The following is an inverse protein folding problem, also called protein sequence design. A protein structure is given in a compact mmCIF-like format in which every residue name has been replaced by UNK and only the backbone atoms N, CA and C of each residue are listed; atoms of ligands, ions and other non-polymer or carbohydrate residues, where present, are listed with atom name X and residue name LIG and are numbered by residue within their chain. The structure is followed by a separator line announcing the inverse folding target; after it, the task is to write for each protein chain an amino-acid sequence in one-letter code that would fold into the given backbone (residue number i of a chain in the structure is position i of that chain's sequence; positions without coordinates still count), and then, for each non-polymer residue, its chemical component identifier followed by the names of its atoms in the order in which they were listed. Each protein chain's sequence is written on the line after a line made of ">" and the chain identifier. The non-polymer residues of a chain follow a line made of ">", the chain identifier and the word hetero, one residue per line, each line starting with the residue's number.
data_IF_213909328385
#
_entry.id   IF_213909328385
#
_cell.length_a   1.000
_cell.length_b   1.000
_cell.length_c   1.000
_cell.angle_alpha   90.00
_cell.angle_beta   90.00
_cell.angle_gamma   90.00
#
_symmetry.space_group_name_H-M   'P 1'
#
loop_
_entity.id
_entity.type
_entity.pdbx_description
1 polymer ?
#
# COMPACT_ATOMS: atom_id res chain seq x y z
N UNK A 1 79.74 -23.69 60.91
CA UNK A 1 78.66 -22.68 61.25
C UNK A 1 77.98 -22.63 59.34
N UNK A 2 76.70 -23.09 59.28
CA UNK A 2 75.69 -22.69 58.19
C UNK A 2 75.08 -21.53 58.13
N UNK A 3 75.16 -20.68 57.70
CA UNK A 3 74.37 -19.20 57.45
C UNK A 3 73.44 -19.22 56.26
N UNK A 4 72.24 -19.12 56.05
CA UNK A 4 71.55 -19.44 55.09
C UNK A 4 71.72 -17.70 55.29
N UNK A 5 71.28 -16.95 53.81
CA UNK A 5 70.72 -15.67 53.81
C UNK A 5 70.30 -15.68 52.21
N UNK A 6 68.92 -15.72 52.20
CA UNK A 6 67.53 -15.25 50.67
C UNK A 6 68.15 -14.32 49.81
N UNK A 7 68.43 -14.00 48.88
CA UNK A 7 68.55 -13.23 47.15
C UNK A 7 67.62 -12.00 47.79
N UNK A 8 68.49 -10.96 46.85
CA UNK A 8 67.23 -10.83 45.58
C UNK A 8 67.68 -10.73 44.18
N UNK A 9 66.77 -11.47 43.12
CA UNK A 9 66.89 -11.26 41.77
C UNK A 9 66.61 -9.63 41.88
N UNK A 10 67.47 -9.21 41.23
CA UNK A 10 66.68 -7.51 40.59
C UNK A 10 66.20 -7.69 39.26
N UNK A 11 64.81 -7.62 39.46
CA UNK A 11 63.95 -7.44 38.46
C UNK A 11 64.22 -6.38 37.49
N UNK A 12 64.60 -5.96 36.41
CA UNK A 12 64.60 -4.58 35.45
C UNK A 12 62.63 -4.06 34.83
N UNK A 13 62.46 -3.70 35.52
CA UNK A 13 61.28 -3.17 35.16
C UNK A 13 61.60 -2.67 33.91
N UNK A 14 61.21 -2.88 32.90
CA UNK A 14 60.95 -1.74 31.47
C UNK A 14 60.10 -0.87 31.90
N UNK A 15 60.04 0.62 32.18
CA UNK A 15 58.81 1.45 32.16
C UNK A 15 59.08 1.65 30.69
N UNK A 16 58.12 1.45 30.14
CA UNK A 16 57.30 1.41 28.37
C UNK A 16 56.34 2.52 28.95
N UNK A 17 57.31 4.08 28.41
CA UNK A 17 56.64 4.82 28.98
C UNK A 17 55.90 5.06 27.62
N UNK A 18 54.57 4.44 27.26
CA UNK A 18 53.50 4.68 25.89
C UNK A 18 52.96 6.05 26.64
N UNK A 19 53.16 7.05 25.88
CA UNK A 19 52.40 8.42 26.06
C UNK A 19 51.17 7.88 24.99
N UNK A 20 49.62 7.53 26.01
CA UNK A 20 48.72 7.14 25.15
C UNK A 20 48.25 8.92 24.41
N UNK A 21 48.90 9.14 23.55
CA UNK A 21 48.38 10.00 22.40
C UNK A 21 46.69 10.19 22.73
N UNK A 22 46.15 10.99 23.24
CA UNK A 22 44.50 10.69 22.97
C UNK A 22 44.56 11.76 21.72
N UNK A 23 44.01 10.74 20.96
CA UNK A 23 43.38 11.74 19.67
C UNK A 23 42.35 12.38 20.30
N UNK A 24 42.08 12.64 20.12
CA UNK A 24 40.76 14.12 20.00
C UNK A 24 40.41 13.88 18.86
N UNK A 25 39.31 12.68 18.89
CA UNK A 25 38.32 12.66 17.92
C UNK A 25 37.49 14.37 18.43
N UNK A 26 37.73 14.96 17.36
CA UNK A 26 37.13 16.34 17.03
C UNK A 26 35.82 15.97 16.59
N UNK A 27 34.70 15.55 17.91
CA UNK A 27 33.36 15.35 17.15
C UNK A 27 33.13 16.71 16.97
N UNK A 28 33.40 16.83 15.58
CA UNK A 28 32.19 17.38 14.76
C UNK A 28 30.84 17.26 14.94
N UNK A 29 30.32 18.27 16.07
CA UNK A 29 29.18 18.48 15.81
C UNK A 29 28.71 18.76 14.65
N UNK A 30 28.47 18.07 13.80
CA UNK A 30 28.14 18.65 12.66
C UNK A 30 26.51 19.37 13.56
N UNK A 31 26.10 20.55 13.15
CA UNK A 31 24.56 20.66 13.43
C UNK A 31 23.38 19.34 13.06
N UNK A 32 23.24 18.67 14.29
CA UNK A 32 21.89 18.30 13.99
C UNK A 32 20.67 19.46 13.50
N UNK A 33 21.26 19.23 12.35
CA UNK A 33 19.81 19.67 11.19
C UNK A 33 18.78 19.02 11.54
N UNK A 34 17.86 19.06 12.40
CA UNK A 34 16.59 18.83 12.35
C UNK A 34 16.10 19.02 10.80
N UNK A 35 16.27 18.54 10.23
CA UNK A 35 15.58 18.70 9.05
C UNK A 35 13.93 18.04 9.10
N UNK A 36 13.28 18.21 9.50
CA UNK A 36 11.86 18.34 9.50
C UNK A 36 11.52 18.63 7.92
N UNK A 37 12.27 17.70 6.75
CA UNK A 37 11.59 17.81 5.51
C UNK A 37 11.25 17.02 4.85
N UNK A 38 10.08 15.94 5.73
CA UNK A 38 9.11 15.85 4.97
C UNK A 38 8.39 15.53 4.18
N UNK A 39 8.60 15.21 2.80
CA UNK A 39 7.63 15.70 1.69
C UNK A 39 6.47 14.93 1.76
N UNK A 40 5.09 15.54 1.49
CA UNK A 40 4.23 14.24 1.77
C UNK A 40 3.64 15.02 0.04
N UNK A 41 3.66 13.69 -0.82
CA UNK A 41 2.95 13.83 -1.99
C UNK A 41 1.87 12.62 -2.15
N UNK A 42 0.66 13.24 -3.08
CA UNK A 42 -0.50 12.63 -2.98
C UNK A 42 -1.19 11.88 -3.96
N UNK A 43 -1.82 10.50 -4.67
CA UNK A 43 -1.73 10.14 -5.46
C UNK A 43 -3.26 9.63 -5.42
N UNK A 44 -4.03 10.31 -6.62
CA UNK A 44 -3.25 11.15 -7.42
C UNK A 44 -3.74 12.61 -6.21
N UNK A 45 -3.32 13.82 -6.74
CA UNK A 45 -2.38 14.79 -6.31
C UNK A 45 -3.79 15.66 -5.75
N UNK A 46 -5.03 15.63 -6.65
CA UNK A 46 -6.09 16.27 -6.61
C UNK A 46 -7.28 15.01 -6.69
N UNK A 47 -8.92 14.99 -5.79
CA UNK A 47 -9.73 14.27 -5.49
C UNK A 47 -10.46 14.56 -7.20
N UNK A 48 -10.54 13.56 -7.63
CA UNK A 48 -11.41 13.62 -8.91
C UNK A 48 -12.53 12.50 -9.21
N UNK A 49 -13.22 12.79 -9.77
CA UNK A 49 -14.23 11.45 -10.05
C UNK A 49 -14.16 11.56 -11.57
N UNK A 50 -13.77 10.08 -11.81
CA UNK A 50 -13.67 8.97 -13.07
C UNK A 50 -15.13 8.44 -13.30
N UNK A 51 -15.71 8.84 -14.48
CA UNK A 51 -16.52 7.58 -15.26
C UNK A 51 -16.50 7.70 -16.55
N UNK A 52 -17.49 6.03 -16.24
CA UNK A 52 -17.17 5.04 -17.49
C UNK A 52 -18.97 5.02 -17.84
N UNK A 53 -19.21 5.06 -18.83
CA UNK A 53 -20.70 5.27 -18.93
C UNK A 53 -20.92 4.15 -20.25
N UNK A 54 -21.43 2.83 -20.27
CA UNK A 54 -21.62 2.11 -21.36
C UNK A 54 -23.02 1.70 -21.86
N UNK A 55 -23.12 1.30 -23.04
CA UNK A 55 -24.77 1.55 -23.30
C UNK A 55 -24.68 0.10 -24.40
N UNK A 56 -25.52 -0.83 -24.20
CA UNK A 56 -26.08 -2.16 -24.83
C UNK A 56 -27.33 -1.66 -25.19
N UNK A 57 -27.13 -1.55 -26.43
CA UNK A 57 -28.58 -0.79 -27.68
C UNK A 57 -29.21 -2.01 -27.59
N UNK A 58 -28.79 -3.33 -27.66
CA UNK A 58 -29.49 -4.65 -28.26
C UNK A 58 -30.83 -5.05 -26.79
N UNK A 59 -30.11 -4.32 -25.84
CA UNK A 59 -30.71 -4.75 -24.53
C UNK A 59 -31.62 -3.39 -24.22
N UNK A 60 -31.02 -2.28 -24.65
CA UNK A 60 -31.30 -1.42 -23.74
C UNK A 60 -30.93 -1.32 -22.43
N UNK A 61 -29.66 -1.27 -22.00
CA UNK A 61 -28.89 -1.49 -20.92
C UNK A 61 -28.18 -0.38 -20.64
N UNK A 62 -28.35 0.64 -20.13
CA UNK A 62 -27.04 1.50 -19.66
C UNK A 62 -26.36 1.38 -18.23
N UNK A 63 -24.74 1.24 -18.32
CA UNK A 63 -23.86 0.90 -17.34
C UNK A 63 -23.74 2.32 -16.67
N UNK A 64 -23.14 2.75 -15.69
CA UNK A 64 -22.58 3.77 -14.91
C UNK A 64 -21.60 3.37 -14.21
N UNK A 65 -20.61 3.71 -14.52
CA UNK A 65 -19.35 3.31 -13.35
C UNK A 65 -18.71 4.86 -12.89
N UNK A 66 -18.56 5.02 -11.43
CA UNK A 66 -17.97 6.24 -11.09
C UNK A 66 -16.93 6.01 -10.33
N UNK A 67 -15.73 6.00 -10.43
CA UNK A 67 -14.89 6.17 -9.36
C UNK A 67 -14.19 7.94 -8.53
N UNK A 68 -14.48 7.63 -7.45
CA UNK A 68 -14.18 8.73 -6.76
C UNK A 68 -13.09 8.68 -5.51
N UNK A 69 -12.41 9.45 -5.55
CA UNK A 69 -11.00 9.25 -4.69
C UNK A 69 -11.77 9.57 -3.20
N UNK A 70 -10.54 9.30 -2.22
CA UNK A 70 -11.38 9.42 -0.87
C UNK A 70 -10.30 10.35 -0.18
N UNK A 71 -10.99 10.83 1.33
CA UNK A 71 -9.92 11.82 2.06
C UNK A 71 -8.76 10.52 2.63
N UNK A 72 -9.60 9.12 2.49
CA UNK A 72 -8.85 8.19 2.84
C UNK A 72 -7.25 7.93 2.23
N UNK A 73 -6.71 7.27 2.37
CA UNK A 73 -5.48 6.90 1.75
C UNK A 73 -4.61 6.12 2.91
N UNK A 74 -3.84 5.32 2.03
CA UNK A 74 -2.64 4.55 3.07
C UNK A 74 -1.25 5.21 2.59
N UNK A 75 -0.18 5.24 3.19
CA UNK A 75 1.19 5.44 3.15
C UNK A 75 2.57 4.56 2.46
N UNK A 76 3.10 5.33 2.11
CA UNK A 76 4.30 4.61 1.75
C UNK A 76 5.91 5.63 2.19
N UNK A 77 6.26 5.49 2.82
CA UNK A 77 7.48 5.96 3.63
C UNK A 77 8.71 5.44 3.66
N UNK A 78 9.61 6.47 2.75
CA UNK A 78 10.74 5.82 2.26
C UNK A 78 11.90 7.04 2.06
N UNK A 79 13.41 6.98 2.16
CA UNK A 79 14.44 7.67 1.82
C UNK A 79 14.81 7.92 0.80
N UNK A 80 14.73 9.32 0.14
CA UNK A 80 15.65 9.89 -0.54
C UNK A 80 16.56 11.04 -0.66
N UNK A 81 18.29 10.42 -0.88
CA UNK A 81 18.88 11.73 -1.04
C UNK A 81 18.84 12.37 0.42
N UNK A 82 18.77 11.23 1.29
CA UNK A 82 18.75 11.77 2.55
C UNK A 82 17.56 12.63 3.69
N UNK A 83 16.31 12.61 2.71
CA UNK A 83 15.18 12.65 3.21
C UNK A 83 14.33 12.25 3.24
N UNK A 84 13.22 12.26 4.30
CA UNK A 84 12.16 11.53 4.24
C UNK A 84 10.95 11.74 3.15
N UNK A 85 10.38 10.41 2.50
CA UNK A 85 9.11 11.02 0.93
C UNK A 85 8.03 10.29 2.19
N UNK A 86 7.10 10.23 1.86
CA UNK A 86 5.64 10.24 2.05
C UNK A 86 4.74 10.14 0.92
N UNK A 87 4.73 8.82 0.39
CA UNK A 87 3.60 8.75 -0.73
C UNK A 87 2.60 8.57 -0.34
N UNK A 88 1.47 9.11 -0.49
CA UNK A 88 -0.32 8.99 0.26
C UNK A 88 -1.01 8.46 -1.31
N UNK A 89 -1.36 7.44 -1.16
CA UNK A 89 -2.39 7.18 -2.16
C UNK A 89 -3.72 7.01 -1.69
N UNK A 90 -4.34 7.53 -2.13
CA UNK A 90 -5.63 7.63 -1.57
C UNK A 90 -6.75 6.65 -2.41
N UNK A 91 -7.40 6.16 -1.11
CA UNK A 91 -8.53 5.18 -1.79
C UNK A 91 -9.91 5.43 -2.45
N UNK A 92 -10.78 4.71 -3.01
CA UNK A 92 -11.55 5.16 -4.00
C UNK A 92 -12.78 4.74 -3.43
N UNK A 93 -14.06 5.26 -3.81
CA UNK A 93 -15.27 4.53 -3.41
C UNK A 93 -15.54 4.76 -5.06
N UNK A 94 -16.30 3.33 -5.79
CA UNK A 94 -16.55 3.17 -6.71
C UNK A 94 -18.66 2.65 -6.86
N UNK A 95 -18.78 3.60 -7.53
CA UNK A 95 -20.06 3.50 -7.83
C UNK A 95 -21.12 2.98 -9.21
N UNK A 96 -21.58 1.48 -8.49
CA UNK A 96 -22.20 0.88 -10.17
C UNK A 96 -23.72 1.19 -10.15
N UNK A 97 -24.13 1.82 -11.56
CA UNK A 97 -25.47 2.25 -11.76
C UNK A 97 -25.76 1.10 -13.29
N UNK A 98 -26.77 0.34 -13.21
CA UNK A 98 -27.43 -0.32 -14.00
C UNK A 98 -28.40 -0.22 -14.29
N UNK A 99 -28.94 0.51 -15.24
CA UNK A 99 -30.31 0.44 -16.00
C UNK A 99 -31.10 -0.20 -17.03
N UNK A 100 -32.05 -0.46 -17.11
CA UNK A 100 -32.83 -1.10 -18.17
C UNK A 100 -34.54 -0.10 -18.19
N UNK A 101 -34.34 -0.15 -19.83
CA UNK A 101 -35.40 0.61 -19.72
C UNK A 101 -35.60 1.60 -19.30
N UNK A 102 -34.71 2.58 -18.79
CA UNK A 102 -35.13 3.75 -17.44
C UNK A 102 -35.46 3.12 -16.32
N UNK A 103 -35.84 1.62 -16.26
CA UNK A 103 -35.76 1.55 -14.47
C UNK A 103 -34.39 0.72 -13.85
N UNK A 104 -34.09 1.62 -13.06
CA UNK A 104 -32.91 1.43 -12.18
C UNK A 104 -32.78 -0.47 -11.92
N UNK A 105 -32.24 -1.30 -12.15
CA UNK A 105 -31.86 -2.84 -11.87
C UNK A 105 -30.78 -2.50 -10.52
N UNK A 106 -29.46 -2.36 -10.42
CA UNK A 106 -28.89 -2.15 -9.96
C UNK A 106 -28.41 -0.29 -9.29
N UNK A 107 -27.83 -0.23 -8.34
CA UNK A 107 -27.27 1.33 -7.71
C UNK A 107 -26.63 0.72 -6.11
N UNK A 108 -25.26 1.09 -6.67
CA UNK A 108 -24.73 0.41 -5.20
C UNK A 108 -23.24 0.96 -5.31
N UNK A 109 -22.64 1.19 -3.97
CA UNK A 109 -21.32 2.11 -3.65
C UNK A 109 -20.58 1.01 -3.19
N UNK A 110 -19.22 0.85 -3.69
CA UNK A 110 -18.05 -0.34 -2.93
C UNK A 110 -17.56 0.51 -2.87
N UNK A 111 -16.80 0.02 -1.62
CA UNK A 111 -15.68 0.36 -1.15
C UNK A 111 -15.01 -0.82 -0.86
N UNK A 112 -13.37 -0.71 -0.15
CA UNK A 112 -12.63 -1.93 0.12
C UNK A 112 -13.19 -2.30 1.36
N UNK A 113 -13.86 -2.15 2.26
CA UNK A 113 -14.24 -2.39 3.32
C UNK A 113 -15.61 -3.43 3.08
N UNK A 114 -16.34 -3.36 1.86
CA UNK A 114 -17.16 -4.13 1.40
C UNK A 114 -16.58 -5.75 1.33
N UNK A 115 -15.33 -5.64 0.98
CA UNK A 115 -14.29 -6.84 1.01
C UNK A 115 -14.22 -7.81 2.01
N UNK A 116 -14.35 -7.02 3.78
CA UNK A 116 -13.68 -7.73 5.18
C UNK A 116 -13.69 -9.23 5.12
N UNK A 117 -14.79 -10.34 4.45
CA UNK A 117 -14.93 -11.40 4.22
C UNK A 117 -14.00 -12.38 3.48
N UNK A 118 -13.12 -11.67 2.33
CA UNK A 118 -12.16 -12.05 1.25
C UNK A 118 -10.87 -11.62 1.39
N UNK A 119 -10.63 -10.72 1.98
CA UNK A 119 -9.48 -10.01 2.59
C UNK A 119 -8.79 -9.78 3.89
N UNK A 120 -7.56 -10.22 4.29
CA UNK A 120 -7.31 -10.37 5.20
C UNK A 120 -7.07 -8.64 6.03
N UNK A 121 -7.22 -8.47 7.02
CA UNK A 121 -7.44 -6.85 7.95
C UNK A 121 -6.06 -6.53 7.67
N UNK A 122 -4.65 -7.13 7.50
CA UNK A 122 -3.38 -6.31 7.31
C UNK A 122 -3.10 -6.21 6.07
N UNK A 123 -3.77 -6.83 5.05
CA UNK A 123 -3.67 -6.53 3.21
C UNK A 123 -4.69 -5.01 3.75
N UNK A 124 -5.78 -4.84 4.03
CA UNK A 124 -6.87 -4.17 3.76
C UNK A 124 -6.69 -2.90 4.02
N UNK A 125 -5.78 -2.68 5.23
CA UNK A 125 -4.48 -1.45 5.82
C UNK A 125 -4.00 -0.93 4.90
N UNK A 126 -3.60 -1.54 3.84
CA UNK A 126 -2.44 -1.09 3.11
C UNK A 126 -2.88 -1.25 1.79
N UNK A 127 -3.60 -1.73 1.23
CA UNK A 127 -4.25 -1.46 0.20
C UNK A 127 -5.07 -0.83 0.24
N UNK A 128 -5.51 0.04 -1.28
CA UNK A 128 -6.37 0.69 -1.80
C UNK A 128 -7.14 0.25 -3.06
N UNK A 129 -8.77 0.77 -3.04
CA UNK A 129 -9.45 -0.38 -4.30
C UNK A 129 -9.17 0.52 -5.41
N UNK A 130 -7.82 -0.04 -5.63
CA UNK A 130 -7.28 0.68 -7.16
C UNK A 130 -8.41 0.64 -8.44
N UNK A 131 -9.07 -0.05 -9.25
CA UNK A 131 -10.17 -0.36 -10.33
C UNK A 131 -10.90 -1.10 -10.49
N UNK A 132 -11.99 -0.81 -10.95
CA UNK A 132 -13.38 -1.46 -11.11
C UNK A 132 -13.42 -1.31 -12.86
N UNK A 133 -13.51 -2.36 -13.75
CA UNK A 133 -14.42 -2.21 -15.34
C UNK A 133 -15.41 -2.95 -15.43
N UNK A 134 -16.05 -2.63 -16.44
CA UNK A 134 -16.68 -3.70 -17.40
C UNK A 134 -15.81 -4.97 -17.94
N UNK A 135 -15.90 -5.98 -18.07
CA UNK A 135 -14.96 -6.91 -18.53
C UNK A 135 -15.42 -7.80 -19.71
N UNK A 136 -16.77 -8.60 -19.12
CA UNK A 136 -17.28 -9.10 -20.66
C UNK A 136 -18.59 -8.89 -20.11
N UNK A 137 -19.67 -9.12 -21.44
CA UNK A 137 -20.95 -9.12 -21.83
C UNK A 137 -21.42 -10.21 -22.28
N UNK A 138 -22.00 -11.11 -21.85
CA UNK A 138 -22.86 -12.45 -22.56
C UNK A 138 -24.48 -12.41 -22.75
N UNK A 139 -24.91 -12.90 -22.71
CA UNK A 139 -26.70 -13.91 -22.90
C UNK A 139 -27.03 -14.02 -21.38
N UNK A 140 -26.37 -14.21 -20.42
CA UNK A 140 -26.77 -14.19 -18.54
C UNK A 140 -26.28 -13.26 -18.19
N UNK A 141 -25.20 -12.50 -18.07
CA UNK A 141 -24.82 -11.41 -16.83
C UNK A 141 -23.89 -10.79 -18.56
N UNK A 142 -23.83 -10.02 -16.80
CA UNK A 142 -22.31 -8.61 -17.04
C UNK A 142 -21.60 -8.74 -16.07
N UNK A 143 -20.23 -9.05 -16.56
CA UNK A 143 -19.31 -9.31 -15.91
C UNK A 143 -18.27 -8.04 -15.84
N UNK A 144 -17.98 -7.49 -14.27
CA UNK A 144 -17.27 -6.47 -14.06
C UNK A 144 -15.97 -7.22 -13.17
N UNK A 145 -14.72 -6.78 -13.50
CA UNK A 145 -13.40 -7.10 -12.86
C UNK A 145 -12.93 -5.77 -12.20
N UNK A 146 -12.59 -6.28 -10.87
CA UNK A 146 -11.94 -5.14 -9.76
C UNK A 146 -10.70 -5.53 -9.02
N UNK A 147 -10.42 -4.85 -8.40
CA UNK A 147 -8.90 -4.68 -8.09
C UNK A 147 -8.67 -4.11 -6.79
N UNK A 148 -8.29 -4.32 -5.60
CA UNK A 148 -7.60 -4.07 -4.40
C UNK A 148 -6.47 -4.17 -4.19
N UNK A 149 -5.75 -3.29 -4.55
CA UNK A 149 -3.84 -3.48 -4.77
C UNK A 149 -3.24 -2.34 -3.42
N UNK A 150 -2.02 -3.61 -2.78
CA UNK A 150 -1.08 -2.54 -2.71
C UNK A 150 -0.50 -1.49 -3.61
N UNK A 151 -0.27 -0.39 -3.12
CA UNK A 151 0.17 0.60 -4.19
C UNK A 151 1.80 0.17 -4.81
N UNK A 152 2.21 0.46 -5.69
CA UNK A 152 3.71 0.15 -6.16
C UNK A 152 3.93 -1.18 -5.76
N UNK A 153 3.32 -1.95 -5.98
CA UNK A 153 3.66 -3.48 -6.03
C UNK A 153 2.71 -4.47 -6.74
N UNK A 154 3.02 -6.04 -6.99
CA UNK A 154 1.97 -6.58 -7.29
C UNK A 154 0.92 -7.56 -6.69
N UNK A 155 0.92 -6.99 -5.10
CA UNK A 155 0.21 -7.80 -4.31
C UNK A 155 -1.36 -6.96 -4.64
N UNK A 156 -1.93 -7.85 -4.98
CA UNK A 156 -3.66 -7.64 -4.85
C UNK A 156 -4.40 -8.42 -4.82
N UNK A 157 -5.75 -8.21 -4.79
CA UNK A 157 -6.80 -8.49 -4.60
C UNK A 157 -7.74 -8.49 -5.73
N UNK A 158 -7.93 -9.62 -7.11
CA UNK A 158 -8.39 -9.39 -8.05
C UNK A 158 -9.75 -9.99 -7.78
N UNK A 159 -11.18 -9.76 -8.26
CA UNK A 159 -12.44 -10.47 -8.12
C UNK A 159 -13.40 -10.13 -9.34
N UNK A 160 -14.28 -10.86 -9.41
CA UNK A 160 -15.28 -10.89 -10.26
C UNK A 160 -16.32 -10.24 -9.66
N UNK A 161 -17.49 -9.30 -10.41
CA UNK A 161 -18.50 -9.02 -9.96
C UNK A 161 -19.74 -9.14 -11.76
N UNK A 162 -20.75 -10.32 -10.96
CA UNK A 162 -21.74 -11.02 -12.29
C UNK A 162 -22.64 -10.31 -11.65
N UNK A 163 -23.24 -9.80 -12.79
CA UNK A 163 -24.79 -9.38 -13.11
C UNK A 163 -25.52 -10.15 -13.33
N UNK A 164 -26.49 -10.94 -12.80
CA UNK A 164 -26.95 -11.94 -13.78
C UNK A 164 -28.69 -11.15 -14.01
N UNK A 165 -28.91 -11.36 -15.73
CA UNK A 165 -29.85 -10.82 -15.83
C UNK A 165 -31.38 -11.55 -15.79
N UNK A 166 -31.18 -12.66 -15.21
CA UNK A 166 -32.46 -13.97 -15.16
C UNK A 166 -33.05 -13.23 -13.63
N UNK A 167 -32.28 -13.41 -12.61
CA UNK A 167 -32.71 -13.07 -11.10
C UNK A 167 -32.11 -11.67 -10.57
N UNK A 168 -31.47 -10.46 -11.44
CA UNK A 168 -31.52 -9.30 -11.40
C UNK A 168 -30.74 -8.78 -10.34
N UNK A 169 -29.40 -10.51 -9.55
CA UNK A 169 -28.48 -10.20 -8.22
C UNK A 169 -27.39 -10.07 -8.87
N UNK A 170 -26.37 -9.61 -8.28
CA UNK A 170 -25.05 -9.24 -8.48
C UNK A 170 -24.34 -9.82 -7.57
N UNK A 171 -23.37 -10.79 -7.86
CA UNK A 171 -23.21 -11.65 -7.66
C UNK A 171 -21.29 -12.11 -7.31
N UNK A 172 -20.28 -12.33 -6.20
CA UNK A 172 -18.92 -11.26 -6.21
C UNK A 172 -18.81 -13.25 -6.31
N UNK A 173 -17.52 -13.31 -7.29
CA UNK A 173 -16.48 -14.38 -8.02
C UNK A 173 -15.23 -14.00 -7.54
N UNK A 174 -14.63 -15.09 -6.34
CA UNK A 174 -13.37 -14.69 -6.39
C UNK A 174 -12.15 -15.26 -7.49
N UNK A 175 -11.00 -14.25 -7.91
CA UNK A 175 -10.22 -14.34 -9.18
C UNK A 175 -9.03 -15.39 -7.50
N UNK A 176 -8.80 -16.55 -7.88
CA UNK A 176 -7.85 -17.58 -7.26
C UNK A 176 -6.78 -16.88 -8.00
N UNK A 177 -5.38 -16.06 -7.11
CA UNK A 177 -3.84 -16.39 -7.70
C UNK A 177 -3.92 -18.12 -7.94
N UNK A 178 -3.35 -17.97 -8.91
CA UNK A 178 -2.90 -19.05 -9.02
C UNK A 178 -1.00 -19.01 -8.83
N UNK A 179 -1.16 -19.83 -7.41
CA UNK A 179 0.21 -19.90 -7.11
C UNK A 179 1.23 -20.33 -8.36
N UNK A 180 2.28 -19.53 -8.85
CA UNK A 180 3.79 -19.65 -10.07
C UNK A 180 4.80 -20.05 -8.72
#
# INVERSE_FOLDING_TARGET
>A
MKTTFCLPILLLAILSCSKKQEEKIEVFNKPIITSENSTDRFFPKEKTVEKFDTLIVDKNIKISITKSYLDSFVTNEFENEGKKQVDKYRDAGISLKIKQDNKTLLDTLFRKENFNNYIDNNFQKIAVFHGYWLNEIDNEKIQFFGTIAKPETDWAFDFHHNFYFKDKSLKTEIIEETKE
#
